data_IF_421146550955
#
_entry.id   IF_421146550955
#
_cell.length_a   1.000
_cell.length_b   1.000
_cell.length_c   1.000
_cell.angle_alpha   90.00
_cell.angle_beta   90.00
_cell.angle_gamma   90.00
#
_symmetry.space_group_name_H-M   'P 1'
#
loop_
_entity.id
_entity.type
_entity.pdbx_description
1 polymer ?
#
# COMPACT_ATOMS: atom_id res chain seq x y z
N UNK A 1 17.62 7.82 7.88
CA UNK A 1 17.00 7.48 6.82
C UNK A 1 17.52 6.33 6.74
N UNK A 2 16.08 5.55 6.55
CA UNK A 2 16.17 3.77 7.37
C UNK A 2 16.12 2.97 6.16
N UNK A 3 16.03 3.72 5.10
CA UNK A 3 16.24 2.57 3.88
C UNK A 3 17.16 1.48 3.49
N UNK A 4 18.56 1.96 4.31
CA UNK A 4 19.72 0.74 4.34
C UNK A 4 19.07 -0.18 4.99
N UNK A 5 18.43 0.10 6.33
CA UNK A 5 18.28 -1.25 6.99
C UNK A 5 16.92 -1.88 6.16
N UNK A 6 16.11 -1.32 6.02
CA UNK A 6 14.81 -2.24 5.37
C UNK A 6 15.02 -3.13 4.21
N UNK A 7 16.43 -2.43 3.22
CA UNK A 7 17.02 -3.15 2.20
C UNK A 7 17.50 -4.35 3.29
N UNK A 8 18.31 -4.35 3.60
CA UNK A 8 19.26 -5.29 4.41
C UNK A 8 18.31 -6.05 5.21
N UNK A 9 17.04 -5.97 5.62
CA UNK A 9 16.42 -6.77 6.61
C UNK A 9 15.58 -7.49 5.08
N UNK A 10 15.37 -6.89 4.26
CA UNK A 10 14.41 -7.85 3.37
C UNK A 10 15.29 -8.87 2.51
N UNK A 11 16.53 -8.31 2.13
CA UNK A 11 18.03 -9.07 1.50
C UNK A 11 18.26 -10.61 2.60
N UNK A 12 17.67 -10.62 4.30
CA UNK A 12 17.78 -11.57 5.13
C UNK A 12 16.94 -12.58 5.19
N UNK A 13 15.51 -11.97 4.65
CA UNK A 13 14.46 -13.16 4.05
C UNK A 13 14.87 -14.07 2.88
N UNK A 14 15.08 -15.18 2.59
CA UNK A 14 14.96 -16.35 1.80
C UNK A 14 13.96 -17.40 1.54
N UNK A 15 13.08 -17.33 0.96
CA UNK A 15 13.31 -16.21 -0.23
C UNK A 15 12.00 -14.88 -0.20
N UNK A 16 12.68 -14.15 -0.16
CA UNK A 16 12.17 -12.82 -0.41
C UNK A 16 11.01 -12.51 -0.36
N UNK A 17 10.15 -13.42 -1.34
CA UNK A 17 8.74 -13.87 -1.27
C UNK A 17 7.79 -14.62 -0.56
N UNK A 18 8.71 -15.24 0.28
CA UNK A 18 8.22 -15.65 1.21
C UNK A 18 7.23 -15.65 2.33
N UNK A 19 7.29 -14.16 3.15
CA UNK A 19 6.62 -14.25 4.13
C UNK A 19 6.14 -12.60 4.09
N UNK A 20 5.17 -12.63 4.65
CA UNK A 20 3.98 -11.34 4.72
C UNK A 20 4.96 -10.20 5.36
N UNK A 21 6.01 -10.27 6.44
CA UNK A 21 7.23 -9.12 6.66
C UNK A 21 8.02 -8.23 5.38
N UNK A 22 7.85 -9.74 4.53
CA UNK A 22 8.21 -8.70 3.15
C UNK A 22 7.71 -7.69 2.53
N UNK A 23 6.34 -7.81 2.54
CA UNK A 23 5.38 -6.93 2.23
C UNK A 23 5.62 -5.28 3.11
N UNK A 24 5.59 -5.71 4.53
CA UNK A 24 5.50 -4.74 5.36
C UNK A 24 7.07 -3.73 5.17
N UNK A 25 8.25 -4.68 4.89
CA UNK A 25 9.61 -4.33 4.74
C UNK A 25 9.16 -3.23 3.42
N UNK A 26 8.69 -3.95 2.13
CA UNK A 26 8.44 -3.13 0.99
C UNK A 26 7.07 -1.98 0.86
N UNK A 27 6.77 -2.16 1.88
CA UNK A 27 5.26 -1.27 2.53
C UNK A 27 6.51 0.31 2.98
N UNK A 28 7.12 0.09 3.91
CA UNK A 28 8.26 1.29 4.17
C UNK A 28 8.93 1.59 3.26
N UNK A 29 9.97 0.79 2.70
CA UNK A 29 10.49 1.30 1.10
C UNK A 29 9.87 2.04 0.32
N UNK A 30 8.78 1.72 0.45
CA UNK A 30 8.03 2.51 -0.64
C UNK A 30 7.51 4.00 0.32
N UNK A 31 7.15 4.39 1.61
CA UNK A 31 6.94 5.32 2.06
C UNK A 31 8.09 5.82 1.71
N UNK A 32 9.49 5.70 2.63
CA UNK A 32 10.53 5.98 2.22
C UNK A 32 10.85 6.76 0.73
N UNK A 33 10.93 6.36 -0.01
CA UNK A 33 11.09 6.71 -1.71
C UNK A 33 9.81 7.69 -1.82
N UNK A 34 8.56 7.71 -1.48
CA UNK A 34 7.34 8.82 -1.15
C UNK A 34 8.23 9.98 -0.82
N UNK A 35 8.91 10.15 0.68
CA UNK A 35 9.25 10.91 1.06
C UNK A 35 10.01 11.63 0.71
N UNK A 36 11.00 10.78 -0.82
CA UNK A 36 11.87 11.24 -1.21
C UNK A 36 11.72 12.11 -2.67
N UNK A 37 10.18 11.80 -2.93
CA UNK A 37 9.77 12.52 -3.99
C UNK A 37 9.74 11.44 -5.20
N UNK A 38 10.62 10.18 -5.05
CA UNK A 38 10.91 9.66 -6.17
C UNK A 38 9.36 8.65 -6.11
N UNK A 39 8.44 8.71 -6.62
CA UNK A 39 7.01 8.48 -6.65
C UNK A 39 7.36 7.24 -7.51
N UNK A 40 8.26 7.12 -8.73
CA UNK A 40 8.40 5.60 -9.55
C UNK A 40 9.01 4.53 -8.75
N UNK A 41 9.92 4.64 -7.92
CA UNK A 41 10.71 4.01 -6.81
C UNK A 41 9.50 3.31 -6.00
N UNK A 42 9.00 4.40 -5.53
CA UNK A 42 7.61 4.21 -4.21
C UNK A 42 6.60 2.86 -4.54
N UNK A 43 6.20 3.98 -6.19
CA UNK A 43 5.28 3.28 -6.90
C UNK A 43 5.49 1.59 -6.85
N UNK A 44 6.96 1.23 -7.40
CA UNK A 44 7.15 0.01 -7.63
C UNK A 44 7.35 -1.29 -6.80
N UNK A 45 7.68 -0.66 -5.15
CA UNK A 45 7.99 -0.97 -3.76
C UNK A 45 6.48 -1.32 -3.61
N UNK A 46 5.85 -0.60 -3.32
CA UNK A 46 4.06 -1.11 -3.11
C UNK A 46 3.84 -1.97 -3.88
N UNK A 47 3.49 -2.07 -4.87
CA UNK A 47 3.08 -3.07 -6.30
C UNK A 47 3.99 -4.70 -5.41
N UNK A 48 5.27 -4.18 -5.94
CA UNK A 48 5.91 -5.72 -5.55
C UNK A 48 5.15 -6.40 -3.98
N UNK A 49 4.79 -5.21 -3.08
CA UNK A 49 4.47 -5.82 -1.67
C UNK A 49 2.94 -6.21 -1.64
N UNK A 50 2.21 -5.65 -2.32
CA UNK A 50 0.44 -5.86 -3.07
C UNK A 50 0.57 -7.08 -3.60
N UNK A 51 1.34 -7.48 -4.79
CA UNK A 51 1.85 -8.45 -5.71
C UNK A 51 2.07 -9.68 -5.04
N UNK A 52 3.24 -9.31 -3.67
CA UNK A 52 3.44 -10.76 -2.55
C UNK A 52 2.63 -11.09 -1.88
N UNK A 53 1.59 -10.33 -1.28
CA UNK A 53 0.48 -10.92 -0.13
C UNK A 53 -0.79 -11.11 -1.35
N UNK A 54 -0.43 -10.61 -2.42
CA UNK A 54 -2.48 -11.59 -3.01
C UNK A 54 -1.78 -12.60 -3.87
N UNK A 55 -0.63 -13.01 -3.96
CA UNK A 55 0.06 -14.58 -4.25
C UNK A 55 0.23 -15.26 -3.22
N UNK A 56 -0.06 -15.00 -1.84
CA UNK A 56 0.21 -15.96 -0.98
C UNK A 56 -0.94 -16.61 -1.00
N UNK A 57 -0.93 -17.93 -2.14
CA UNK A 57 -1.74 -18.87 -1.96
C UNK A 57 -1.86 -19.58 -0.81
N UNK A 58 -3.70 -20.35 -1.16
CA UNK A 58 -4.20 -20.47 0.33
C UNK A 58 -3.62 -22.05 0.89
N UNK A 59 -2.72 -22.12 0.50
CA UNK A 59 -1.65 -23.44 1.22
C UNK A 59 -0.49 -22.67 2.19
N UNK A 60 -0.20 -21.52 2.75
CA UNK A 60 0.21 -20.77 4.01
C UNK A 60 -1.07 -19.67 4.13
N UNK A 61 -1.28 -20.28 5.88
CA UNK A 61 -2.82 -19.08 6.18
C UNK A 61 -2.23 -18.37 6.11
N UNK A 62 -3.35 -17.45 5.42
CA UNK A 62 -3.23 -15.91 5.65
C UNK A 62 -3.37 -15.35 7.12
N UNK A 63 -2.18 -14.40 7.53
CA UNK A 63 -2.35 -14.11 8.83
C UNK A 63 -3.02 -12.63 8.88
N UNK A 64 -2.92 -12.02 10.00
CA UNK A 64 -3.70 -10.66 9.96
C UNK A 64 -2.78 -9.75 9.39
N UNK A 65 -1.32 -10.09 9.84
CA UNK A 65 -0.23 -9.15 9.03
C UNK A 65 -0.31 -8.92 7.88
N UNK A 66 -0.55 -9.88 7.06
CA UNK A 66 -0.61 -10.42 5.51
C UNK A 66 -1.91 -9.36 4.90
N UNK A 67 -2.83 -9.11 5.92
CA UNK A 67 -4.26 -8.36 5.49
C UNK A 67 -3.93 -6.49 5.64
N UNK A 68 -3.85 -6.88 7.15
CA UNK A 68 -2.57 -5.54 7.12
C UNK A 68 -2.10 -5.03 6.16
N UNK A 69 -0.95 -5.43 6.15
CA UNK A 69 -0.28 -5.03 5.36
C UNK A 69 -0.71 -4.69 3.61
N UNK A 70 -1.75 -5.61 3.27
CA UNK A 70 -2.51 -5.37 2.22
C UNK A 70 -2.89 -4.16 1.66
N UNK A 71 -3.55 -3.40 2.86
CA UNK A 71 -4.44 -2.96 3.16
C UNK A 71 -3.93 -1.15 3.10
N UNK A 72 -2.66 -1.49 4.04
CA UNK A 72 -1.66 0.24 3.93
C UNK A 72 -0.89 -0.07 2.28
N UNK A 73 -0.37 -1.24 2.00
CA UNK A 73 -0.12 -0.95 0.79
C UNK A 73 -0.74 -0.53 -0.51
N UNK A 74 -2.35 -0.77 0.03
CA UNK A 74 -3.13 -0.32 -0.83
C UNK A 74 -3.11 1.21 -1.01
N UNK A 75 -4.11 1.48 -0.04
CA UNK A 75 -3.66 2.98 0.66
C UNK A 75 -2.37 3.64 0.63
N UNK A 76 -1.46 3.26 0.53
CA UNK A 76 0.31 4.00 -0.14
C UNK A 76 0.21 4.06 -1.54
N UNK A 77 -0.20 3.16 -1.99
CA UNK A 77 -0.38 3.30 -3.64
C UNK A 77 -1.66 4.21 -4.22
N UNK A 78 -2.45 4.52 -3.06
CA UNK A 78 -3.58 5.73 -3.83
C UNK A 78 -2.95 6.87 -3.29
N UNK A 79 -2.07 7.14 -2.49
CA UNK A 79 -1.31 8.25 -1.63
C UNK A 79 -0.40 8.50 -3.25
N UNK A 80 0.45 7.76 -3.25
CA UNK A 80 1.37 8.23 -4.39
C UNK A 80 0.65 8.34 -5.69
N UNK A 81 -0.49 7.87 -6.26
CA UNK A 81 -1.53 7.58 -7.46
C UNK A 81 -2.23 9.02 -7.03
N UNK A 82 -2.40 10.21 -5.92
CA UNK A 82 -3.10 11.57 -6.00
C UNK A 82 -1.79 12.04 -6.07
N UNK A 83 -0.79 12.31 -5.73
CA UNK A 83 0.58 12.53 -5.12
C UNK A 83 0.73 13.34 -7.06
N UNK A 84 1.10 12.02 -7.80
CA UNK A 84 1.18 12.03 -9.29
C UNK A 84 0.19 12.77 -10.37
N UNK A 85 -1.26 13.07 -9.22
CA UNK A 85 -2.07 13.40 -10.40
C UNK A 85 -2.97 12.69 -10.52
N UNK A 86 -2.70 11.42 -10.90
CA UNK A 86 -3.75 10.18 -11.17
C UNK A 86 -4.83 10.08 -10.18
N UNK A 87 -5.86 11.26 -10.10
CA UNK A 87 -7.40 11.17 -8.86
C UNK A 87 -7.65 9.61 -8.52
N UNK A 88 -8.38 9.44 -9.90
CA UNK A 88 -9.15 8.22 -10.29
C UNK A 88 -8.55 7.26 -9.74
N UNK A 89 -7.55 6.73 -10.18
CA UNK A 89 -6.32 5.60 -9.85
C UNK A 89 -6.74 5.65 -7.78
N UNK A 90 -6.01 6.60 -7.31
CA UNK A 90 -6.08 7.13 -6.30
C UNK A 90 -7.49 6.05 -5.54
N UNK A 91 -8.23 7.01 -5.77
CA UNK A 91 -9.85 7.01 -5.75
C UNK A 91 -9.52 5.32 -5.75
N UNK A 92 -9.50 4.54 -6.79
CA UNK A 92 -9.88 3.13 -6.85
C UNK A 92 -9.53 2.23 -5.79
N UNK A 93 -7.81 2.29 -5.37
CA UNK A 93 -6.89 2.14 -4.61
C UNK A 93 -7.33 2.35 -3.13
N UNK A 94 -8.18 3.87 -2.94
CA UNK A 94 -8.47 4.02 -1.53
C UNK A 94 -10.07 3.12 -1.28
N UNK A 95 -10.73 3.06 -2.17
CA UNK A 95 -12.02 2.43 -2.11
C UNK A 95 -11.38 0.73 -1.97
N UNK A 96 -10.60 0.17 -2.43
CA UNK A 96 -9.64 -0.90 -1.98
C UNK A 96 -9.42 -1.57 -0.69
N UNK A 97 -8.78 -0.26 -0.33
CA UNK A 97 -7.93 -0.30 1.58
C UNK A 97 -9.06 -0.43 1.72
N UNK A 98 -9.92 0.53 1.91
CA UNK A 98 -11.19 0.40 2.89
C UNK A 98 -12.32 -0.50 2.75
N UNK A 99 -12.39 -1.29 1.52
CA UNK A 99 -13.12 -2.83 1.66
C UNK A 99 -12.24 -3.65 2.72
N UNK A 100 -11.17 -3.74 1.92
CA UNK A 100 -10.17 -4.55 2.82
C UNK A 100 -10.27 -4.50 4.99
N UNK A 101 -9.64 -3.31 4.82
CA UNK A 101 -9.62 -2.84 6.45
C UNK A 101 -11.41 -2.77 7.05
N UNK A 102 -12.25 -2.74 6.24
CA UNK A 102 -13.73 -3.34 7.18
C UNK A 102 -13.61 -4.61 7.24
N UNK A 103 -13.15 -5.34 6.25
CA UNK A 103 -13.35 -6.88 6.49
C UNK A 103 -12.54 -7.91 7.42
N UNK A 104 -11.39 -6.60 8.03
CA UNK A 104 -10.28 -7.12 9.22
C UNK A 104 -10.86 -6.25 10.19
N UNK A 105 -11.61 -5.42 10.63
CA UNK A 105 -11.90 -4.57 11.75
C UNK A 105 -10.60 -4.11 11.85
N UNK A 106 -9.64 -3.19 10.55
CA UNK A 106 -8.34 -2.26 11.20
C UNK A 106 -8.64 -0.88 11.05
N UNK A 107 -9.28 -0.74 12.08
CA UNK A 107 -10.05 0.84 12.22
C UNK A 107 -9.10 1.97 11.93
N UNK A 108 -7.35 1.81 11.86
CA UNK A 108 -6.84 3.11 11.70
C UNK A 108 -6.96 3.33 9.94
N UNK A 109 -6.82 1.94 9.20
CA UNK A 109 -6.66 2.15 7.96
C UNK A 109 -8.53 2.44 6.92
N UNK A 110 -9.22 1.79 7.83
CA UNK A 110 -11.00 2.03 7.70
C UNK A 110 -10.36 4.25 7.58
N UNK A 111 -10.55 5.12 8.76
CA UNK A 111 -10.69 5.97 9.08
C UNK A 111 -9.53 6.67 8.13
N UNK A 112 -8.54 6.47 7.57
CA UNK A 112 -7.33 7.24 6.84
C UNK A 112 -8.35 6.83 5.32
N UNK A 113 -8.72 5.92 4.61
CA UNK A 113 -9.11 5.64 3.46
C UNK A 113 -10.39 6.19 3.60
N UNK A 114 -11.45 6.61 4.35
CA UNK A 114 -12.58 7.12 4.42
C UNK A 114 -12.03 9.04 4.14
N UNK A 115 -11.16 9.04 4.94
CA UNK A 115 -10.83 10.91 4.69
C UNK A 115 -10.45 10.85 3.07
N UNK A 116 -9.27 9.55 2.97
CA UNK A 116 -8.86 10.22 1.21
C UNK A 116 -9.78 9.69 -0.04
N UNK A 117 -11.05 8.89 0.14
CA UNK A 117 -12.34 9.00 -0.49
C UNK A 117 -13.00 10.21 -0.55
N UNK A 118 -13.17 10.88 0.54
CA UNK A 118 -13.98 12.10 0.57
C UNK A 118 -13.41 13.02 -0.21
N UNK A 119 -11.64 13.43 0.15
CA UNK A 119 -11.04 14.12 -0.51
C UNK A 119 -11.06 14.22 -2.09
N UNK A 120 -10.65 12.86 -2.50
CA UNK A 120 -10.76 12.40 -4.19
C UNK A 120 -11.90 12.37 -4.84
N UNK A 121 -12.84 12.26 -4.31
CA UNK A 121 -13.91 12.33 -4.59
C UNK A 121 -14.68 14.13 -4.73
N UNK A 122 -14.26 14.74 -3.93
CA UNK A 122 -14.12 16.35 -4.28
C UNK A 122 -13.56 16.69 -5.49
N UNK A 123 -11.76 15.79 -5.39
CA UNK A 123 -11.02 16.61 -6.87
C UNK A 123 -11.79 15.50 -7.88
N UNK A 124 -12.01 14.52 -7.80
CA UNK A 124 -12.66 14.06 -9.27
C UNK A 124 -13.92 15.28 -10.46
N UNK A 125 -14.91 15.47 -8.85
CA UNK A 125 -15.95 16.32 -10.28
C UNK A 125 -15.25 18.10 -10.22
N UNK A 126 -14.20 18.35 -9.14
CA UNK A 126 -13.77 19.12 -10.12
C UNK A 126 -12.68 19.08 -11.26
N UNK A 127 -12.77 18.40 -11.56
CA UNK A 127 -11.76 18.03 -13.22
C UNK A 127 -13.08 17.31 -13.94
N UNK A 128 -14.32 17.28 -13.80
CA UNK A 128 -15.35 16.92 -14.59
C UNK A 128 -15.52 18.25 -15.58
N UNK A 129 -15.88 17.63 -16.83
CA UNK A 129 -15.91 19.06 -18.17
C UNK A 129 -16.86 19.78 -18.20
#
# INVERSE_FOLDING_TARGET
YALPLYLRSLSLINPPESSCHSAVLMNNISEVFTGMGNLEEAQGWAERGLKLVENFQPKKKITRECEESCGVLLFNLGMISEISGSIAKAHDYYERALQLAKKIDFKDCVNEAELALQRTAILLKEQAP
#
